data_IF_583475453771
#
_entry.id   IF_583475453771
#
_cell.length_a   1.000
_cell.length_b   1.000
_cell.length_c   1.000
_cell.angle_alpha   90.00
_cell.angle_beta   90.00
_cell.angle_gamma   90.00
#
_symmetry.space_group_name_H-M   'P 1'
#
loop_
_entity.id
_entity.type
_entity.pdbx_description
1 polymer ?
#
# COMPACT_ATOMS: atom_id res chain seq x y z
N UNK A 1 -4.47 -4.81 10.78
CA UNK A 1 -6.15 -4.22 11.42
C UNK A 1 -6.86 -4.97 11.69
N UNK A 2 -7.52 -5.51 10.48
CA UNK A 2 -8.79 -6.34 10.54
C UNK A 2 -8.66 -7.36 11.91
N UNK A 3 -7.18 -8.32 11.73
CA UNK A 3 -6.83 -9.82 12.34
C UNK A 3 -6.51 -9.18 13.55
N UNK A 4 -6.14 -8.13 13.56
CA UNK A 4 -5.90 -7.63 15.42
C UNK A 4 -7.16 -7.26 16.47
N UNK A 5 -7.64 -6.53 15.12
CA UNK A 5 -9.75 -6.21 16.31
C UNK A 5 -10.30 -7.27 16.07
N UNK A 6 -10.30 -8.57 15.49
CA UNK A 6 -11.08 -9.59 15.75
C UNK A 6 -10.55 -10.45 17.01
N UNK A 7 -8.83 -10.40 16.85
CA UNK A 7 -8.45 -11.29 18.24
C UNK A 7 -8.65 -10.92 19.65
N UNK A 8 -8.57 -8.62 19.99
CA UNK A 8 -9.04 -8.15 20.62
C UNK A 8 -10.33 -8.22 20.98
N UNK A 9 -11.56 -8.50 20.36
CA UNK A 9 -12.41 -8.72 20.89
C UNK A 9 -13.31 -10.26 20.91
N UNK A 10 -12.26 -10.77 20.33
CA UNK A 10 -12.69 -12.30 20.77
C UNK A 10 -11.92 -12.27 22.44
N UNK A 11 -10.87 -12.14 22.67
CA UNK A 11 -10.35 -12.28 24.43
C UNK A 11 -11.47 -11.08 25.24
N UNK A 12 -12.38 -10.35 24.49
CA UNK A 12 -12.66 -9.17 25.37
C UNK A 12 -14.11 -8.85 24.64
N UNK A 13 -15.35 -10.06 25.02
CA UNK A 13 -16.25 -10.15 24.06
C UNK A 13 -17.43 -8.53 24.48
N UNK A 14 -16.95 -7.36 24.92
CA UNK A 14 -17.60 -6.23 25.26
C UNK A 14 -16.61 -5.26 24.75
N UNK A 15 -16.15 -5.49 24.48
CA UNK A 15 -15.31 -4.21 22.93
C UNK A 15 -15.39 -4.66 22.33
N UNK A 16 -15.93 -3.56 21.07
CA UNK A 16 -16.67 -3.31 19.39
C UNK A 16 -15.24 -2.68 19.08
N UNK A 17 -14.74 -3.26 17.78
CA UNK A 17 -13.84 -2.69 16.99
C UNK A 17 -14.35 -2.70 15.50
N UNK A 18 -14.56 -1.39 14.83
CA UNK A 18 -14.93 -1.31 13.15
C UNK A 18 -13.66 -1.18 12.21
N UNK A 19 -13.02 -1.79 11.89
CA UNK A 19 -12.46 -1.46 10.78
C UNK A 19 -12.93 -1.32 9.56
N UNK A 20 -12.95 -0.21 8.96
CA UNK A 20 -13.30 0.74 7.47
C UNK A 20 -12.31 0.71 6.35
N UNK A 21 -12.60 0.38 5.43
CA UNK A 21 -11.12 1.45 4.02
C UNK A 21 -11.06 1.85 4.06
N UNK A 22 -10.69 2.60 3.04
CA UNK A 22 -10.14 4.03 2.76
C UNK A 22 -8.33 4.30 1.86
N UNK A 23 -8.19 5.20 1.68
CA UNK A 23 -6.93 6.07 1.34
C UNK A 23 -6.24 6.34 2.45
N UNK A 24 -4.94 6.86 2.74
CA UNK A 24 -4.92 7.50 3.39
C UNK A 24 -5.17 8.75 4.00
N UNK A 25 -5.45 9.51 2.83
CA UNK A 25 -5.69 10.95 2.74
C UNK A 25 -7.26 10.96 3.75
N UNK A 26 -8.47 9.58 3.70
CA UNK A 26 -9.40 9.27 4.30
C UNK A 26 -9.33 8.65 5.92
N UNK A 27 -8.11 7.87 6.24
CA UNK A 27 -7.61 7.89 7.29
C UNK A 27 -7.27 9.16 8.03
N UNK A 28 -6.42 9.80 7.38
CA UNK A 28 -6.24 11.13 7.89
C UNK A 28 -7.27 12.20 8.14
N UNK A 29 -8.47 12.15 7.39
CA UNK A 29 -9.28 13.08 7.41
C UNK A 29 -10.39 13.15 8.83
N UNK A 30 -10.71 11.60 8.79
CA UNK A 30 -11.97 10.63 9.69
C UNK A 30 -11.07 11.01 10.91
N UNK A 31 -9.75 10.87 11.44
CA UNK A 31 -9.21 10.93 12.43
C UNK A 31 -8.80 12.19 13.01
N UNK A 32 -8.63 13.26 12.19
CA UNK A 32 -8.83 14.83 12.19
C UNK A 32 -9.52 15.33 12.48
N UNK A 33 -10.75 14.41 12.29
CA UNK A 33 -12.40 15.10 12.40
C UNK A 33 -12.77 14.44 13.71
N UNK A 34 -12.10 13.49 14.00
CA UNK A 34 -12.64 12.95 15.73
C UNK A 34 -14.08 11.74 15.24
N UNK A 35 -14.12 11.28 14.03
CA UNK A 35 -14.66 10.21 13.70
C UNK A 35 -14.76 8.88 13.75
N UNK A 36 -12.77 8.69 13.55
CA UNK A 36 -12.05 7.59 14.13
C UNK A 36 -11.27 8.03 14.80
N UNK A 37 -10.87 6.91 15.51
CA UNK A 37 -9.76 6.92 17.08
C UNK A 37 -8.64 6.96 16.37
N UNK A 38 -8.53 5.63 15.66
CA UNK A 38 -7.23 5.69 14.30
C UNK A 38 -7.20 5.76 12.94
N UNK A 39 -6.49 6.08 12.31
CA UNK A 39 -6.66 6.64 11.17
C UNK A 39 -5.53 5.99 10.52
N UNK A 40 -5.00 5.31 10.23
CA UNK A 40 -4.19 4.32 9.28
C UNK A 40 -3.91 4.97 7.68
N UNK A 41 -2.34 5.37 7.84
CA UNK A 41 -1.55 5.79 5.95
C UNK A 41 -0.87 4.64 5.89
N UNK A 42 -0.67 4.61 4.53
CA UNK A 42 0.57 3.96 4.07
C UNK A 42 1.66 4.89 3.48
N UNK A 43 1.82 6.13 4.16
CA UNK A 43 2.37 7.27 4.31
C UNK A 43 2.67 8.11 5.45
N UNK A 44 3.87 8.94 5.79
CA UNK A 44 4.14 9.22 6.61
C UNK A 44 3.28 10.86 6.64
N UNK A 45 2.73 11.18 7.73
CA UNK A 45 1.44 12.36 7.59
C UNK A 45 1.90 13.80 6.88
N UNK A 46 1.80 14.55 6.31
CA UNK A 46 2.12 16.15 6.03
C UNK A 46 2.24 17.01 7.20
N UNK A 47 2.72 17.28 6.60
CA UNK A 47 3.38 18.97 7.73
C UNK A 47 1.74 19.49 7.75
N UNK A 48 1.23 20.18 6.94
CA UNK A 48 -0.12 20.61 7.32
C UNK A 48 -1.37 19.81 7.60
N UNK A 49 -1.40 18.16 7.81
CA UNK A 49 -2.10 17.49 7.92
C UNK A 49 -1.81 17.37 9.74
N UNK A 50 -0.87 17.39 10.14
CA UNK A 50 -0.11 17.63 11.73
C UNK A 50 -0.60 18.74 11.96
N UNK A 51 -0.36 19.93 11.27
CA UNK A 51 -0.56 20.97 11.89
C UNK A 51 -2.45 21.54 11.94
N UNK A 52 -2.91 20.99 11.14
CA UNK A 52 -4.49 21.06 11.04
C UNK A 52 -4.93 20.10 12.27
N UNK A 53 -4.48 18.78 12.13
CA UNK A 53 -5.62 18.35 13.01
C UNK A 53 -4.86 18.00 14.29
N UNK A 54 -3.98 18.60 14.75
CA UNK A 54 -2.80 17.91 15.92
C UNK A 54 -2.21 15.99 16.25
N UNK A 55 -2.08 15.73 14.62
CA UNK A 55 -2.37 14.41 14.70
C UNK A 55 -0.55 13.73 15.30
N UNK A 56 -0.78 12.47 15.68
CA UNK A 56 0.39 11.54 16.01
C UNK A 56 0.49 10.37 15.73
N UNK A 57 2.08 10.17 14.67
CA UNK A 57 2.05 9.13 14.09
C UNK A 57 2.70 8.15 14.66
N UNK A 58 2.24 6.77 14.61
CA UNK A 58 2.73 5.42 15.31
C UNK A 58 3.50 4.57 13.84
N UNK A 59 4.38 4.33 13.70
CA UNK A 59 4.70 3.29 12.52
C UNK A 59 4.39 2.04 13.08
N UNK A 60 4.22 1.25 12.36
CA UNK A 60 3.90 0.21 12.52
C UNK A 60 4.24 -1.54 11.92
N UNK A 61 4.70 -0.94 10.54
CA UNK A 61 5.19 -2.14 9.70
C UNK A 61 6.10 -1.55 8.52
N UNK A 62 6.94 -1.79 7.99
CA UNK A 62 7.35 -1.89 6.98
C UNK A 62 6.08 -2.39 5.63
N UNK A 63 6.36 -2.28 3.81
CA UNK A 63 5.28 -2.57 3.70
C UNK A 63 6.27 -2.12 2.32
N UNK A 64 6.11 -3.15 0.83
CA UNK A 64 6.53 -3.04 -0.07
C UNK A 64 5.72 -2.29 -1.13
N UNK A 65 5.86 -1.40 -2.57
CA UNK A 65 4.98 -1.58 -3.81
C UNK A 65 5.64 -2.50 -4.70
N UNK A 66 4.79 -3.19 -4.87
CA UNK A 66 5.37 -3.94 -6.30
C UNK A 66 4.28 -3.21 -7.42
N UNK A 67 5.17 -3.50 -8.52
CA UNK A 67 4.05 -3.29 -9.80
C UNK A 67 3.74 -5.07 -10.27
N UNK A 68 2.72 -4.72 -10.78
CA UNK A 68 1.92 -5.95 -10.78
C UNK A 68 1.26 -6.02 -12.47
N UNK A 69 1.06 -7.21 -12.95
CA UNK A 69 0.64 -7.51 -14.30
C UNK A 69 -0.61 -8.67 -14.21
N UNK A 70 -1.63 -8.80 -15.31
CA UNK A 70 -1.89 -10.34 -15.23
C UNK A 70 -0.98 -11.63 -15.06
N UNK A 71 -0.88 -12.63 -14.78
CA UNK A 71 -0.49 -13.34 -14.51
C UNK A 71 -0.49 -14.36 -15.86
N UNK A 72 -1.33 -14.23 -17.05
CA UNK A 72 -0.90 -14.58 -18.05
C UNK A 72 -0.15 -13.86 -19.07
N UNK A 73 -0.13 -12.68 -18.67
CA UNK A 73 1.06 -11.79 -19.00
C UNK A 73 2.28 -12.25 -19.19
N UNK A 74 3.26 -12.24 -20.33
CA UNK A 74 4.44 -13.01 -20.82
C UNK A 74 5.50 -12.03 -19.69
N UNK A 75 5.38 -11.17 -19.90
CA UNK A 75 6.82 -10.11 -19.07
C UNK A 75 6.73 -10.17 -17.58
N UNK A 76 8.00 -10.44 -16.90
CA UNK A 76 8.17 -10.55 -15.83
C UNK A 76 9.13 -9.38 -15.10
N UNK A 77 9.63 -8.94 -15.82
CA UNK A 77 10.82 -7.51 -15.27
C UNK A 77 10.82 -6.10 -16.32
N UNK A 78 10.67 -5.21 -15.22
CA UNK A 78 10.77 -3.65 -15.76
C UNK A 78 11.60 -3.20 -15.25
N UNK A 79 12.55 -2.05 -15.68
CA UNK A 79 13.10 -1.01 -14.83
C UNK A 79 12.47 0.20 -14.82
N UNK A 80 12.86 0.83 -13.70
CA UNK A 80 12.40 1.84 -13.46
C UNK A 80 12.21 3.58 -14.79
N UNK A 81 13.19 3.10 -15.49
CA UNK A 81 12.76 3.89 -16.58
C UNK A 81 11.33 2.91 -17.55
N UNK A 82 11.62 1.79 -17.82
CA UNK A 82 10.21 1.47 -18.63
C UNK A 82 9.21 1.94 -17.71
N UNK A 83 8.99 1.32 -16.44
CA UNK A 83 7.71 1.87 -15.53
C UNK A 83 7.52 3.51 -15.75
N UNK A 84 8.29 4.51 -15.63
CA UNK A 84 7.94 6.08 -16.07
C UNK A 84 7.58 6.09 -17.15
N UNK A 85 7.94 5.32 -18.15
CA UNK A 85 7.59 5.80 -19.87
C UNK A 85 6.13 5.03 -20.21
N UNK A 86 5.88 3.69 -19.25
CA UNK A 86 4.33 3.14 -19.09
C UNK A 86 3.92 4.30 -18.78
N UNK A 87 3.83 4.55 -17.56
CA UNK A 87 2.82 5.18 -16.81
C UNK A 87 2.61 6.44 -17.56
N UNK A 88 3.67 7.30 -18.26
CA UNK A 88 3.65 8.47 -19.43
C UNK A 88 3.02 8.44 -20.41
N UNK A 89 2.60 6.86 -20.85
CA UNK A 89 1.93 6.81 -21.88
C UNK A 89 3.62 7.05 -22.94
N UNK A 90 3.98 6.73 -23.20
CA UNK A 90 5.39 6.82 -24.34
C UNK A 90 5.86 4.95 -24.32
N UNK A 91 5.48 4.23 -23.61
CA UNK A 91 5.55 3.02 -24.11
C UNK A 91 4.00 2.55 -23.81
N UNK A 92 3.30 1.72 -24.83
CA UNK A 92 1.63 2.09 -24.98
C UNK A 92 1.61 0.57 -25.48
N UNK A 93 2.65 -0.08 -25.70
CA UNK A 93 2.46 -1.76 -26.66
C UNK A 93 3.57 -3.00 -25.88
N UNK A 94 2.79 -3.90 -25.29
CA UNK A 94 3.49 -4.93 -24.69
C UNK A 94 4.98 -5.81 -25.12
N UNK A 95 4.73 -5.34 -26.95
CA UNK A 95 6.00 -5.97 -27.73
C UNK A 95 7.19 -4.67 -27.36
N UNK A 96 7.20 -3.45 -27.10
CA UNK A 96 8.29 -2.84 -26.27
C UNK A 96 9.20 -3.55 -25.28
N UNK A 97 8.36 -4.66 -24.81
CA UNK A 97 8.79 -5.23 -23.31
C UNK A 97 8.96 -6.52 -23.61
N UNK A 98 9.22 -7.14 -24.95
CA UNK A 98 9.33 -8.70 -25.15
C UNK A 98 7.97 -8.99 -24.77
N UNK A 99 6.67 -8.48 -24.67
CA UNK A 99 5.69 -9.18 -24.37
C UNK A 99 4.78 -9.46 -25.95
N UNK A 100 3.25 -9.31 -25.38
CA UNK A 100 2.62 -9.77 -26.70
C UNK A 100 2.65 -8.21 -27.91
N UNK A 101 2.27 -8.23 -29.05
CA UNK A 101 1.94 -7.70 -29.77
C UNK A 101 0.29 -6.88 -29.34
N UNK A 102 0.07 -5.94 -28.13
CA UNK A 102 -1.60 -5.64 -27.91
C UNK A 102 -0.68 -4.75 -26.99
N UNK A 103 -1.86 -3.93 -26.79
CA UNK A 103 -1.85 -2.41 -25.75
C UNK A 103 -1.78 -2.82 -24.82
N UNK A 104 -1.25 -1.78 -23.48
CA UNK A 104 -0.68 -1.68 -22.59
C UNK A 104 -2.11 -1.07 -21.93
N UNK A 105 -2.57 -1.40 -20.78
CA UNK A 105 -4.00 -0.98 -19.63
C UNK A 105 -3.26 -0.16 -18.51
N UNK A 106 -3.22 1.03 -18.62
CA UNK A 106 -2.66 1.44 -17.42
C UNK A 106 -3.82 1.60 -16.06
N UNK A 107 -3.35 0.92 -14.94
CA UNK A 107 -4.26 1.39 -14.13
C UNK A 107 -3.63 2.23 -12.68
N UNK A 108 -3.91 3.14 -11.70
CA UNK A 108 -3.50 3.68 -11.06
C UNK A 108 -4.63 3.89 -9.67
N UNK A 109 -3.71 4.52 -9.02
CA UNK A 109 -5.05 4.82 -7.95
C UNK A 109 -5.65 6.27 -7.84
N UNK A 110 -6.15 6.18 -6.65
CA UNK A 110 -7.22 7.86 -6.72
C UNK A 110 -5.95 8.79 -5.91
N UNK A 111 -5.79 10.49 -5.97
CA UNK A 111 -4.85 11.01 -5.42
C UNK A 111 -4.96 10.75 -4.34
N UNK A 112 -5.75 10.75 -3.19
CA UNK A 112 -5.68 10.48 -2.00
C UNK A 112 -4.71 8.56 -1.03
N UNK A 113 -4.24 8.23 -2.20
CA UNK A 113 -3.86 7.17 -1.62
C UNK A 113 -2.47 7.18 -1.42
N UNK A 114 -1.79 6.58 -0.50
CA UNK A 114 -0.26 6.67 -0.20
C UNK A 114 0.17 5.36 -0.78
N UNK A 115 -0.32 4.19 -1.58
CA UNK A 115 0.24 3.56 -2.05
C UNK A 115 0.55 4.34 -3.60
N UNK A 116 -0.34 5.04 -3.86
CA UNK A 116 0.06 5.90 -5.49
C UNK A 116 1.09 7.18 -5.03
N UNK A 117 1.16 7.65 -3.77
CA UNK A 117 2.12 8.61 -3.40
C UNK A 117 3.27 8.22 -3.65
N UNK A 118 3.22 7.26 -2.72
CA UNK A 118 4.62 6.20 -2.56
C UNK A 118 5.44 5.66 -3.69
N UNK A 119 4.29 5.32 -4.74
CA UNK A 119 4.72 4.73 -5.97
C UNK A 119 5.38 5.83 -6.90
N UNK A 120 4.62 7.06 -7.26
CA UNK A 120 4.69 8.24 -7.96
C UNK A 120 6.29 8.85 -7.68
N UNK A 121 6.31 8.93 -6.31
CA UNK A 121 7.69 9.21 -5.65
C UNK A 121 8.55 8.34 -5.93
N UNK A 122 8.53 7.51 -5.91
CA UNK A 122 10.13 6.29 -5.85
C UNK A 122 10.07 5.51 -7.08
N UNK A 123 8.96 4.90 -7.92
CA UNK A 123 8.85 4.70 -9.13
C UNK A 123 9.32 5.45 -9.87
N UNK A 124 8.20 6.69 -10.21
CA UNK A 124 7.84 7.67 -10.70
C UNK A 124 9.24 8.47 -11.40
N UNK A 125 9.69 8.84 -10.14
CA UNK A 125 10.05 9.75 -9.81
C UNK A 125 9.61 11.41 -9.89
N UNK A 126 8.37 11.17 -9.60
CA UNK A 126 7.52 12.56 -9.99
C UNK A 126 7.02 12.60 -11.19
N UNK A 127 7.25 11.54 -12.13
CA UNK A 127 6.79 11.43 -13.43
C UNK A 127 5.41 11.71 -13.34
N UNK A 128 4.95 12.08 -14.22
CA UNK A 128 3.16 12.07 -14.75
C UNK A 128 2.83 10.60 -14.86
N UNK A 129 1.35 10.24 -14.51
CA UNK A 129 0.47 9.20 -15.15
C UNK A 129 -0.40 10.01 -15.96
N UNK A 130 -0.67 8.92 -17.28
CA UNK A 130 -0.84 9.49 -18.47
C UNK A 130 -2.89 9.50 -17.91
N UNK A 131 -3.46 10.20 -18.71
CA UNK A 131 -4.94 10.76 -18.25
C UNK A 131 -5.76 9.72 -18.43
N UNK A 132 -5.48 8.96 -19.20
CA UNK A 132 -6.53 7.32 -19.72
C UNK A 132 -6.42 6.41 -19.05
N UNK A 133 -5.51 6.84 -17.50
CA UNK A 133 -5.57 5.61 -16.72
C UNK A 133 -6.66 5.20 -15.85
N UNK A 134 -6.99 4.18 -16.04
CA UNK A 134 -8.24 3.55 -14.87
C UNK A 134 -7.73 3.68 -13.60
N UNK A 135 -8.75 4.58 -13.06
CA UNK A 135 -8.53 4.52 -11.63
C UNK A 135 -9.34 3.79 -10.79
N UNK A 136 -8.61 3.03 -9.60
CA UNK A 136 -9.37 2.13 -9.21
C UNK A 136 -9.17 2.54 -6.83
N UNK A 137 -10.03 2.43 -6.24
CA UNK A 137 -9.98 3.00 -4.91
C UNK A 137 -9.05 1.89 -3.60
N UNK A 138 -8.57 1.21 -3.87
CA UNK A 138 -7.95 0.19 -3.16
C UNK A 138 -7.19 -0.86 -3.73
N UNK A 139 -6.02 -1.47 -3.16
CA UNK A 139 -4.99 -2.67 -3.37
C UNK A 139 -5.72 -3.96 -3.81
N UNK A 140 -6.95 -4.03 -3.17
CA UNK A 140 -8.09 -4.97 -3.34
C UNK A 140 -8.69 -4.79 -5.19
N UNK A 141 -9.53 -3.62 -5.36
CA UNK A 141 -9.64 -3.25 -6.19
C UNK A 141 -8.72 -3.49 -7.16
N UNK A 142 -7.43 -2.51 -7.09
CA UNK A 142 -6.59 -3.02 -8.40
C UNK A 142 -5.80 -4.44 -8.36
N UNK A 143 -6.24 -4.87 -7.87
CA UNK A 143 -5.56 -6.71 -7.77
C UNK A 143 -6.84 -7.68 -8.36
N UNK A 144 -8.07 -7.07 -8.06
CA UNK A 144 -9.08 -7.60 -8.97
C UNK A 144 -9.31 -6.89 -10.48
N UNK A 145 -8.89 -5.55 -11.04
CA UNK A 145 -8.84 -5.41 -11.93
C UNK A 145 -7.92 -5.91 -13.10
N UNK A 146 -6.59 -6.16 -12.38
CA UNK A 146 -5.12 -6.58 -13.17
C UNK A 146 -5.92 -8.32 -13.17
N UNK A 147 -6.30 -8.71 -12.43
CA UNK A 147 -6.31 -10.19 -12.30
C UNK A 147 -7.24 -10.75 -13.60
N UNK A 148 -8.45 -9.76 -13.91
CA UNK A 148 -9.25 -9.88 -14.66
C UNK A 148 -8.60 -9.24 -16.02
N UNK A 149 -8.22 -7.99 -16.24
CA UNK A 149 -7.32 -7.71 -17.41
C UNK A 149 -5.98 -8.20 -17.78
N UNK A 150 -5.75 -8.87 -19.15
CA UNK A 150 -4.36 -9.65 -19.45
C UNK A 150 -3.54 -8.50 -20.33
N UNK A 151 -3.94 -7.68 -20.05
CA UNK A 151 -3.20 -6.31 -20.73
C UNK A 151 -3.01 -5.34 -19.82
N UNK A 152 -3.27 -5.47 -18.19
CA UNK A 152 -3.57 -4.32 -17.66
C UNK A 152 -1.88 -4.70 -16.83
N UNK A 153 -1.00 -3.18 -16.49
CA UNK A 153 -0.10 -3.23 -15.65
C UNK A 153 -0.65 -2.09 -14.39
N UNK A 154 -0.46 -2.68 -13.35
CA UNK A 154 -0.87 -1.18 -11.47
C UNK A 154 -0.19 -1.52 -11.11
N UNK A 155 -0.42 -1.44 -9.76
CA UNK A 155 0.59 -1.81 -8.75
C UNK A 155 -0.07 -1.69 -7.10
N UNK A 156 0.22 -2.73 -6.56
CA UNK A 156 -0.29 -2.82 -4.80
C UNK A 156 0.91 -2.89 -3.82
N UNK A 157 0.63 -2.89 -2.79
CA UNK A 157 0.96 -3.33 -1.71
C UNK A 157 1.91 -5.05 -1.72
N UNK A 158 3.13 -5.71 -1.29
CA UNK A 158 3.75 -6.74 -1.78
C UNK A 158 2.56 -7.22 -0.82
N UNK A 159 1.96 -7.42 0.17
CA UNK A 159 0.94 -8.25 1.06
C UNK A 159 -0.15 -8.65 0.07
N UNK A 160 -0.35 -8.05 -0.55
CA UNK A 160 -1.74 -8.15 -1.42
C UNK A 160 -1.54 -8.87 -2.68
N UNK A 161 -0.35 -9.05 -2.85
CA UNK A 161 0.42 -9.89 -4.07
C UNK A 161 0.14 -11.59 -3.48
N UNK A 162 -0.51 -12.04 -4.96
CA UNK A 162 -1.74 -13.52 -4.67
C UNK A 162 -1.34 -14.40 -5.88
N UNK A 163 -2.01 -15.33 -5.88
CA UNK A 163 -1.93 -16.50 -7.41
C UNK A 163 -2.77 -15.16 -8.50
N UNK A 164 -3.55 -14.53 -8.16
CA UNK A 164 -4.61 -13.97 -9.38
C UNK A 164 -3.48 -12.77 -9.57
N UNK A 165 -2.45 -11.99 -9.37
CA UNK A 165 -1.54 -11.59 -9.87
C UNK A 165 -0.28 -11.49 -9.85
N UNK A 166 0.42 -11.37 -10.97
CA UNK A 166 2.20 -11.63 -11.07
C UNK A 166 3.13 -10.16 -10.88
N UNK A 167 3.33 -10.36 -9.81
CA UNK A 167 4.45 -9.15 -9.52
C UNK A 167 5.42 -8.80 -10.15
N UNK A 168 6.04 -8.19 -11.16
CA UNK A 168 7.04 -8.02 -11.75
C UNK A 168 8.38 -7.40 -10.75
N UNK A 169 9.14 -8.18 -11.16
CA UNK A 169 10.91 -7.68 -10.92
C UNK A 169 10.98 -6.20 -11.08
N UNK A 170 11.27 -5.51 -10.79
CA UNK A 170 11.80 -3.86 -10.75
C UNK A 170 13.23 -3.64 -10.48
N UNK A 171 13.81 -3.21 -11.17
CA UNK A 171 15.10 -2.77 -11.44
C UNK A 171 16.14 -4.21 -11.16
N UNK A 172 16.13 -5.09 -11.49
CA UNK A 172 16.29 -6.33 -10.99
C UNK A 172 16.31 -7.17 -9.59
N UNK A 173 15.70 -6.27 -9.11
CA UNK A 173 15.00 -6.73 -7.56
C UNK A 173 13.44 -7.12 -7.48
N UNK A 174 13.57 -8.49 -6.42
CA UNK A 174 12.55 -9.05 -6.59
C UNK A 174 11.31 -8.32 -5.73
N UNK A 175 10.10 -7.97 -6.18
CA UNK A 175 9.20 -7.36 -4.43
C UNK A 175 8.54 -8.84 -3.91
N UNK A 176 10.08 -8.52 -2.73
CA UNK A 176 9.61 -9.66 -1.98
C UNK A 176 9.61 -9.22 -0.45
N UNK A 177 8.92 -9.81 0.87
CA UNK A 177 9.01 -8.85 2.16
C UNK A 177 10.84 -8.74 2.64
N UNK A 178 11.47 -9.99 2.09
CA UNK A 178 12.69 -10.35 2.33
C UNK A 178 14.05 -8.93 1.81
N UNK A 179 13.81 -8.80 0.68
CA UNK A 179 14.18 -7.42 -0.27
C UNK A 179 13.66 -6.56 0.46
N UNK A 180 12.40 -6.18 0.98
CA UNK A 180 12.02 -4.91 1.60
C UNK A 180 12.65 -5.03 2.81
N UNK A 181 13.00 -5.90 3.62
CA UNK A 181 13.21 -5.99 5.15
C UNK A 181 15.12 -5.69 5.26
N UNK A 182 15.49 -5.99 4.19
CA UNK A 182 16.76 -6.22 3.82
C UNK A 182 17.44 -4.51 3.17
N UNK A 183 16.76 -3.46 2.96
CA UNK A 183 16.43 -2.85 1.84
C UNK A 183 16.74 -2.61 0.60
N UNK A 184 17.03 -4.05 0.13
CA UNK A 184 17.40 -4.30 -1.41
C UNK A 184 16.37 -3.85 -2.60
N UNK A 185 14.96 -4.15 -1.82
CA UNK A 185 13.89 -3.52 -2.79
C UNK A 185 13.78 -2.04 -2.25
N UNK A 186 13.79 -1.03 -3.33
CA UNK A 186 13.54 0.52 -2.71
C UNK A 186 12.81 0.59 -2.76
N UNK A 187 11.54 0.18 -3.67
CA UNK A 187 9.96 1.03 -3.41
C UNK A 187 9.13 0.31 -1.73
N UNK A 188 9.64 0.67 -1.05
CA UNK A 188 9.10 0.65 0.36
C UNK A 188 8.54 1.70 1.22
N UNK A 189 8.07 1.39 2.16
CA UNK A 189 6.72 2.68 2.87
C UNK A 189 6.87 1.83 4.05
N UNK A 190 6.63 2.81 5.21
CA UNK A 190 5.93 2.64 6.55
C UNK A 190 4.27 2.93 6.84
N UNK A 191 4.20 1.99 7.17
CA UNK A 191 2.80 1.92 7.77
C UNK A 191 2.77 2.63 9.43
N UNK A 192 1.64 3.34 9.25
CA UNK A 192 1.17 3.89 10.09
C UNK A 192 0.21 4.17 10.55
N UNK A 193 -0.18 4.07 12.74
CA UNK A 193 -1.62 4.44 12.90
C UNK A 193 -1.44 5.76 13.60
N UNK A 194 -2.51 6.69 13.08
CA UNK A 194 -2.06 8.10 13.07
C UNK A 194 -3.72 8.24 14.17
N UNK A 195 -2.94 9.29 15.66
CA UNK A 195 -4.48 9.48 16.08
C UNK A 195 -4.27 11.05 16.66
N UNK A 196 -5.73 11.46 17.42
CA UNK A 196 -5.64 12.77 17.38
C UNK A 196 -5.22 12.84 18.60
N UNK A 197 -4.30 14.06 18.84
CA UNK A 197 -3.12 14.27 20.24
C UNK A 197 -2.43 12.60 20.84
N UNK A 198 -2.38 12.16 22.34
CA UNK A 198 -1.96 11.49 22.70
C UNK A 198 -2.79 10.39 22.82
N UNK A 199 -2.90 9.03 22.31
CA UNK A 199 -3.76 8.44 22.65
C UNK A 199 -3.61 7.44 24.05
N UNK A 200 -5.18 7.28 24.57
CA UNK A 200 -5.61 6.84 25.82
C UNK A 200 -7.06 5.65 25.49
N UNK A 201 -7.01 5.36 26.62
CA UNK A 201 -7.78 4.37 26.89
C UNK A 201 -7.35 3.11 26.01
N UNK A 202 -8.59 2.55 25.30
CA UNK A 202 -8.51 1.19 24.27
C UNK A 202 -7.84 1.69 22.90
N UNK A 203 -8.04 3.23 22.94
CA UNK A 203 -6.74 2.87 21.47
C UNK A 203 -5.82 3.06 21.68
N UNK A 204 -5.14 3.46 23.27
CA UNK A 204 -3.85 3.68 23.48
C UNK A 204 -3.77 1.66 23.80
N UNK A 205 -4.88 1.14 24.30
CA UNK A 205 -4.04 -0.53 24.14
C UNK A 205 -4.22 -1.27 22.80
N UNK A 206 -4.95 -1.06 21.62
CA UNK A 206 -4.96 -1.03 20.70
C UNK A 206 -3.59 -0.88 19.91
N UNK A 207 -2.68 0.37 20.03
CA UNK A 207 -1.72 0.70 19.48
C UNK A 207 -0.65 -0.14 20.43
N UNK A 208 -0.42 -0.60 21.43
CA UNK A 208 0.49 -1.37 22.43
C UNK A 208 -0.14 -2.43 22.13
N UNK A 209 -1.27 -3.16 21.66
CA UNK A 209 -1.22 -4.82 21.15
C UNK A 209 -0.27 -4.94 19.67
N UNK A 210 -1.01 -3.70 18.67
CA UNK A 210 -0.02 -3.88 17.41
C UNK A 210 1.58 -3.82 17.61
N UNK A 211 1.96 -3.16 18.70
CA UNK A 211 3.64 -3.32 19.14
C UNK A 211 4.12 -4.50 19.78
N UNK A 212 2.66 -5.34 20.31
CA UNK A 212 3.27 -6.56 21.09
C UNK A 212 4.01 -8.02 20.33
N UNK A 213 4.72 -9.32 20.67
CA UNK A 213 4.80 -10.17 19.72
C UNK A 213 3.76 -10.61 18.79
N UNK A 214 2.09 -10.73 19.77
CA UNK A 214 1.29 -11.12 18.84
C UNK A 214 0.58 -10.62 18.02
N UNK A 215 0.71 -9.03 17.92
CA UNK A 215 0.70 -7.91 17.31
C UNK A 215 1.31 -7.98 15.84
N UNK A 216 2.91 -8.60 16.27
CA UNK A 216 4.07 -8.28 15.04
C UNK A 216 3.53 -9.69 14.33
N UNK A 217 3.51 -11.05 15.09
CA UNK A 217 2.82 -11.93 14.20
C UNK A 217 1.84 -11.60 13.11
N UNK A 218 0.91 -10.98 13.54
CA UNK A 218 -0.49 -10.82 12.63
C UNK A 218 -0.14 -9.89 11.45
N UNK A 219 0.88 -8.96 11.83
CA UNK A 219 1.59 -8.27 10.12
C UNK A 219 2.32 -9.35 9.98
N UNK A 220 3.22 -9.88 10.33
CA UNK A 220 3.97 -11.14 9.27
C UNK A 220 3.16 -11.69 8.75
N UNK A 221 2.39 -12.10 8.86
CA UNK A 221 1.11 -13.36 8.39
C UNK A 221 0.41 -12.66 7.24
N UNK A 222 0.09 -11.30 7.70
CA UNK A 222 -0.87 -10.40 6.31
C UNK A 222 0.43 -9.61 5.94
N UNK A 223 1.62 -10.45 5.49
CA UNK A 223 2.82 -10.13 4.20
C UNK A 223 3.33 -8.61 4.89
N UNK A 224 3.49 -8.09 5.78
CA UNK A 224 3.66 -6.94 5.72
C UNK A 224 5.38 -7.25 7.09
N UNK A 225 6.51 -6.59 7.27
CA UNK A 225 7.52 -6.23 7.97
C UNK A 225 7.16 -5.18 9.31
N UNK A 226 6.87 -5.75 10.34
CA UNK A 226 6.66 -5.51 11.63
C UNK A 226 7.83 -4.63 11.95
N UNK A 227 7.52 -3.30 12.89
CA UNK A 227 8.52 -2.23 12.94
C UNK A 227 8.52 -2.30 14.96
N UNK A 228 9.81 -2.18 15.72
CA UNK A 228 9.48 -1.95 16.59
C UNK A 228 9.24 -0.73 17.24
N UNK A 229 8.30 -0.10 18.49
CA UNK A 229 8.08 1.44 19.09
C UNK A 229 9.39 1.93 18.73
N UNK A 230 9.02 2.91 18.45
CA UNK A 230 10.30 4.33 18.41
C UNK A 230 9.88 5.03 19.35
#
# INVERSE_FOLDING_TARGET
MKGAAKNIMTANPDIRITVAGGGSGVGVQQVGEGLVQIGNTGRALKEKEIAKYGLQSFPFAIDGVALVVNPANKVRAITAQQAQDIFAGKITNWKALGGADAPITVYTREDGSGTREVFVEKALKKGPIVASANVVNSNGAMKTAIGQDKLGIGYVGIGHVDKSVAALTFDKMVPSQENAASGAYTLTRLLYMNTKGAPSGLTKAFIDYIYSPEGSAIIEKSGYIPTGRK
#
